data_IF_617834739578
#
_entry.id   IF_617834739578
#
_cell.length_a   1.000
_cell.length_b   1.000
_cell.length_c   1.000
_cell.angle_alpha   90.00
_cell.angle_beta   90.00
_cell.angle_gamma   90.00
#
_symmetry.space_group_name_H-M   'P 1'
#
loop_
_entity.id
_entity.type
_entity.pdbx_description
1 polymer ?
#
# COMPACT_ATOMS: atom_id res chain seq x y z
N UNK A 1 16.39 0.01 -25.46
CA UNK A 1 15.67 0.98 -24.47
C UNK A 1 15.34 0.36 -23.24
N UNK A 2 15.77 0.64 -22.33
CA UNK A 2 15.55 -0.23 -21.13
C UNK A 2 15.11 1.16 -20.21
N UNK A 3 14.31 1.13 -19.58
CA UNK A 3 13.26 2.17 -18.53
C UNK A 3 13.21 1.44 -17.36
N UNK A 4 12.96 2.40 -16.56
CA UNK A 4 13.15 2.53 -15.00
C UNK A 4 11.60 3.25 -14.44
N UNK A 5 10.88 2.69 -13.59
CA UNK A 5 9.70 3.59 -13.30
C UNK A 5 8.23 3.65 -14.17
N UNK A 6 8.49 2.81 -15.32
CA UNK A 6 7.45 2.34 -16.38
C UNK A 6 6.10 1.72 -15.63
N UNK A 7 5.36 2.77 -15.76
CA UNK A 7 3.54 2.12 -15.80
C UNK A 7 2.74 1.32 -16.46
N UNK A 8 3.17 0.74 -16.96
CA UNK A 8 2.93 -0.24 -18.24
C UNK A 8 2.61 -1.89 -17.88
N UNK A 9 1.97 -2.37 -18.55
CA UNK A 9 1.67 -3.66 -18.24
C UNK A 9 2.71 -4.69 -19.57
N UNK A 10 3.15 -6.14 -19.07
CA UNK A 10 3.63 -7.00 -19.95
C UNK A 10 3.04 -7.18 -21.04
N UNK A 11 3.82 -6.70 -22.39
CA UNK A 11 2.77 -6.94 -23.66
C UNK A 11 2.40 -6.17 -24.23
N UNK A 12 1.88 -4.84 -23.37
CA UNK A 12 1.48 -3.47 -24.33
C UNK A 12 1.99 -3.04 -25.46
N UNK A 13 1.00 -2.44 -26.40
CA UNK A 13 1.71 -2.35 -27.84
C UNK A 13 2.45 -0.70 -27.68
N UNK A 14 3.44 -0.82 -28.23
CA UNK A 14 4.15 0.00 -28.69
C UNK A 14 3.88 0.84 -29.78
N UNK A 15 3.20 1.97 -29.66
CA UNK A 15 2.60 3.36 -30.81
C UNK A 15 3.61 4.07 -30.93
N UNK A 16 4.15 4.71 -30.28
CA UNK A 16 5.49 6.02 -30.02
C UNK A 16 6.04 5.85 -29.70
N UNK A 17 7.19 6.80 -29.82
CA UNK A 17 8.45 7.10 -28.78
C UNK A 17 8.54 8.73 -28.80
N UNK A 18 8.15 9.35 -28.18
CA UNK A 18 8.69 10.75 -28.62
C UNK A 18 9.19 11.17 -26.84
N UNK A 19 10.75 11.95 -27.37
CA UNK A 19 11.89 12.78 -26.51
C UNK A 19 10.55 13.27 -25.67
N UNK A 20 10.67 13.38 -24.29
CA UNK A 20 10.30 14.53 -23.25
C UNK A 20 11.15 15.69 -23.44
N UNK A 21 10.78 16.85 -23.77
CA UNK A 21 10.78 18.13 -24.24
C UNK A 21 10.58 18.88 -22.70
N UNK A 22 11.14 19.40 -21.88
CA UNK A 22 11.06 20.11 -21.11
C UNK A 22 10.19 21.31 -20.92
N UNK A 23 10.85 21.90 -21.73
CA UNK A 23 10.12 23.21 -22.53
C UNK A 23 8.83 23.37 -23.02
N UNK A 24 7.99 21.98 -23.15
CA UNK A 24 6.54 22.05 -23.61
C UNK A 24 6.02 20.98 -23.40
N UNK A 25 6.91 20.22 -22.53
CA UNK A 25 6.07 18.67 -21.47
C UNK A 25 5.72 19.22 -20.41
N UNK A 26 6.44 19.69 -19.46
CA UNK A 26 6.34 20.62 -18.32
C UNK A 26 5.55 21.20 -17.51
N UNK A 27 4.91 21.24 -16.88
CA UNK A 27 3.96 21.81 -16.21
C UNK A 27 4.19 22.32 -14.77
N UNK A 28 4.80 23.11 -14.38
CA UNK A 28 5.91 23.71 -13.40
C UNK A 28 4.62 23.81 -11.81
N UNK A 29 3.67 24.22 -12.09
CA UNK A 29 2.38 25.04 -11.36
C UNK A 29 1.74 23.83 -10.92
N UNK A 30 1.95 22.85 -12.27
CA UNK A 30 0.34 21.15 -11.59
C UNK A 30 0.78 21.26 -10.22
N UNK A 31 -1.05 20.70 -9.52
CA UNK A 31 -0.44 20.42 -7.84
C UNK A 31 -1.35 19.24 -7.84
N UNK A 32 -1.09 18.43 -6.91
CA UNK A 32 -2.35 17.26 -6.50
C UNK A 32 -3.25 17.38 -5.79
N UNK A 33 -3.91 17.10 -6.02
CA UNK A 33 -5.47 17.47 -4.82
C UNK A 33 -4.63 16.93 -3.45
N UNK A 34 -5.62 17.09 -2.09
CA UNK A 34 -4.96 16.78 -0.86
C UNK A 34 -4.79 15.52 -0.41
N UNK A 35 -5.92 14.72 -1.11
CA UNK A 35 -6.00 13.35 -0.79
C UNK A 35 -4.89 12.51 -1.21
N UNK A 36 -4.32 13.19 -2.28
CA UNK A 36 -2.66 12.48 -2.62
C UNK A 36 -1.91 12.94 -2.09
N UNK A 37 -1.28 13.74 -1.81
CA UNK A 37 -0.44 14.05 -0.59
C UNK A 37 -0.56 13.59 0.54
N UNK A 38 -1.78 13.54 0.76
CA UNK A 38 -2.45 12.61 2.65
C UNK A 38 -1.89 11.06 1.76
N UNK A 39 -1.87 10.54 0.86
CA UNK A 39 -1.23 9.28 0.40
C UNK A 39 0.53 9.10 0.70
N UNK A 40 0.58 10.23 0.22
CA UNK A 40 2.48 10.48 0.58
C UNK A 40 3.22 10.29 1.87
N UNK A 41 2.21 11.06 2.93
CA UNK A 41 2.60 11.08 4.22
C UNK A 41 2.30 9.70 5.05
N UNK A 42 1.99 8.78 4.02
CA UNK A 42 1.41 6.98 4.92
C UNK A 42 2.77 6.98 5.68
N UNK A 43 2.82 6.77 6.94
CA UNK A 43 4.14 6.03 7.19
C UNK A 43 4.96 4.68 6.74
N UNK A 44 5.90 4.06 6.18
CA UNK A 44 6.15 2.78 5.63
C UNK A 44 6.10 1.82 6.94
N UNK A 45 5.78 0.88 6.55
CA UNK A 45 5.59 -0.56 7.66
C UNK A 45 7.09 -1.07 7.06
N UNK A 46 7.24 -1.71 8.42
CA UNK A 46 7.73 -2.96 8.98
C UNK A 46 7.17 -4.05 7.97
N UNK A 47 8.53 -4.32 7.23
CA UNK A 47 8.01 -6.20 6.25
C UNK A 47 9.26 -6.84 6.48
N UNK A 48 8.66 -8.11 7.24
CA UNK A 48 9.06 -9.21 7.20
C UNK A 48 8.46 -10.27 6.75
N UNK A 49 9.59 -11.47 6.45
CA UNK A 49 9.42 -12.40 5.52
C UNK A 49 9.11 -13.79 6.49
N UNK A 50 8.07 -14.44 6.30
CA UNK A 50 7.35 -15.40 6.99
C UNK A 50 8.79 -16.81 6.91
N UNK A 51 8.67 -17.19 8.03
CA UNK A 51 9.41 -18.94 7.12
C UNK A 51 8.86 -19.71 5.74
N UNK A 52 7.43 -19.41 5.69
CA UNK A 52 6.80 -19.82 4.56
C UNK A 52 7.68 -19.37 3.68
N UNK A 53 7.13 -18.26 3.46
CA UNK A 53 7.71 -16.84 2.20
C UNK A 53 9.46 -17.20 1.98
N UNK A 54 10.18 -17.54 2.75
CA UNK A 54 11.56 -17.71 2.54
C UNK A 54 11.88 -19.03 1.84
N UNK A 55 11.23 -20.13 1.71
CA UNK A 55 11.13 -21.15 2.10
C UNK A 55 10.80 -21.30 0.35
N UNK A 56 9.50 -20.43 -0.15
CA UNK A 56 9.00 -20.61 -1.05
C UNK A 56 9.12 -19.49 -2.41
N UNK A 57 10.48 -18.51 -1.91
CA UNK A 57 11.32 -17.84 -2.14
C UNK A 57 12.49 -18.89 -2.92
N UNK A 58 13.21 -19.49 -1.56
CA UNK A 58 14.07 -20.53 -2.46
C UNK A 58 13.85 -21.19 -3.37
N UNK A 59 12.81 -21.42 -3.65
CA UNK A 59 12.40 -22.53 -4.64
C UNK A 59 11.79 -21.88 -5.98
N UNK A 60 11.98 -20.45 -5.64
CA UNK A 60 11.86 -19.69 -7.29
C UNK A 60 13.04 -19.22 -7.26
N UNK A 61 14.00 -18.70 -6.62
CA UNK A 61 15.39 -18.22 -6.63
C UNK A 61 16.50 -19.36 -6.85
N UNK A 62 16.32 -20.91 -6.75
CA UNK A 62 16.95 -21.85 -7.28
C UNK A 62 17.61 -22.19 -8.46
N UNK A 63 18.82 -22.29 -9.17
CA UNK A 63 19.54 -22.23 -9.95
C UNK A 63 18.96 -23.14 -11.28
N UNK A 64 17.70 -24.13 -10.61
CA UNK A 64 17.24 -24.96 -11.27
C UNK A 64 15.79 -24.28 -11.95
N UNK A 65 15.40 -23.47 -11.48
CA UNK A 65 14.43 -22.39 -11.92
C UNK A 65 14.51 -21.46 -13.18
N UNK A 66 13.60 -21.57 -13.91
CA UNK A 66 13.50 -20.77 -15.46
C UNK A 66 13.54 -19.35 -15.19
N UNK A 67 13.31 -19.04 -14.11
CA UNK A 67 13.12 -17.38 -14.02
C UNK A 67 14.14 -16.56 -13.78
N UNK A 68 14.40 -15.54 -14.06
CA UNK A 68 15.50 -14.54 -14.12
C UNK A 68 15.15 -13.37 -13.24
N UNK A 69 15.91 -12.81 -12.47
CA UNK A 69 15.94 -11.57 -11.97
C UNK A 69 16.13 -10.45 -12.88
N UNK A 70 16.00 -10.64 -13.96
CA UNK A 70 16.52 -9.47 -15.05
C UNK A 70 14.85 -8.60 -14.87
N UNK A 71 14.73 -7.70 -14.81
CA UNK A 71 15.73 -6.37 -14.79
C UNK A 71 16.42 -6.14 -13.72
N UNK A 72 16.45 -6.27 -12.89
CA UNK A 72 17.26 -6.34 -11.81
C UNK A 72 18.68 -7.45 -11.99
N UNK A 73 19.99 -6.62 -11.10
CA UNK A 73 21.10 -7.29 -10.95
C UNK A 73 21.29 -8.51 -10.55
N UNK A 74 20.41 -8.89 -9.14
CA UNK A 74 20.07 -10.27 -8.49
C UNK A 74 18.97 -10.04 -7.87
N UNK A 75 18.67 -11.43 -7.44
CA UNK A 75 17.53 -12.07 -6.45
C UNK A 75 17.33 -10.97 -5.45
N UNK A 76 18.37 -10.76 -4.91
CA UNK A 76 18.82 -10.10 -3.41
C UNK A 76 17.91 -8.43 -4.11
N UNK A 77 18.07 -7.64 -4.98
CA UNK A 77 17.50 -6.49 -5.07
C UNK A 77 16.18 -6.97 -5.54
N UNK A 78 15.54 -8.02 -6.41
CA UNK A 78 13.92 -8.43 -6.17
C UNK A 78 13.51 -8.66 -4.72
N UNK A 79 14.19 -8.92 -4.03
CA UNK A 79 14.00 -8.96 -2.85
C UNK A 79 13.37 -7.81 -2.04
N UNK A 80 14.94 -6.68 -2.14
CA UNK A 80 14.60 -5.43 -1.58
C UNK A 80 13.65 -4.69 -2.02
N UNK A 81 13.22 -4.74 -3.43
CA UNK A 81 12.89 -4.44 -3.62
C UNK A 81 10.76 -4.32 -3.53
N UNK A 82 10.50 -5.85 -3.52
CA UNK A 82 9.24 -6.18 -3.05
C UNK A 82 8.94 -6.14 -1.78
N UNK A 83 10.31 -5.87 -0.51
CA UNK A 83 10.16 -5.29 0.66
C UNK A 83 9.59 -4.01 0.58
N UNK A 84 10.42 -3.00 -0.55
CA UNK A 84 9.90 -2.03 -0.37
C UNK A 84 8.73 -1.46 -0.92
N UNK A 85 8.00 -2.03 -1.69
CA UNK A 85 7.19 -2.39 -2.41
C UNK A 85 5.82 -2.10 -1.25
N UNK A 86 6.37 -3.84 -0.75
CA UNK A 86 4.87 -3.91 0.68
C UNK A 86 4.93 -2.90 1.73
N UNK A 87 6.31 -2.17 2.05
CA UNK A 87 6.53 -1.41 2.83
C UNK A 87 5.57 0.51 2.87
N UNK A 88 4.91 0.14 1.58
CA UNK A 88 4.15 1.47 1.20
C UNK A 88 2.91 0.88 1.58
N UNK A 89 2.47 -0.05 1.91
CA UNK A 89 1.04 -0.67 2.40
C UNK A 89 0.28 -1.04 0.96
N UNK A 90 0.55 -1.73 0.01
CA UNK A 90 -0.39 -1.73 -1.26
C UNK A 90 -1.64 -2.12 -0.88
N UNK A 91 -2.60 -2.44 0.21
CA UNK A 91 -3.95 -2.51 0.35
C UNK A 91 -4.94 -1.76 0.26
N UNK A 92 -5.82 -1.99 -0.21
CA UNK A 92 -6.92 -0.67 -0.43
C UNK A 92 -7.56 -0.15 0.70
N UNK A 93 -8.35 0.88 0.63
CA UNK A 93 -8.37 2.20 1.92
C UNK A 93 -9.60 0.81 3.12
N UNK A 94 -10.62 -0.03 2.23
CA UNK A 94 -10.83 -0.80 2.97
C UNK A 94 -10.25 -1.79 3.76
N UNK A 95 -9.44 -2.43 2.86
CA UNK A 95 -8.83 -3.81 3.87
C UNK A 95 -7.80 -2.94 5.26
N UNK A 96 -7.15 -2.02 4.81
CA UNK A 96 -7.05 -1.48 6.03
C UNK A 96 -7.66 -1.34 6.78
N UNK A 97 -9.02 -0.76 6.89
CA UNK A 97 -10.16 -0.63 7.63
C UNK A 97 -10.20 -1.43 8.68
N UNK A 98 -10.39 -2.71 8.22
CA UNK A 98 -10.93 -4.09 8.37
C UNK A 98 -9.56 -4.25 9.31
N UNK A 99 -8.53 -4.26 8.84
CA UNK A 99 -7.38 -5.20 10.09
C UNK A 99 -7.30 -4.04 11.56
N UNK A 100 -7.52 -2.39 11.18
CA UNK A 100 -7.55 -1.41 12.29
C UNK A 100 -8.61 -2.03 13.23
N UNK A 101 -9.85 -2.66 12.52
CA UNK A 101 -10.76 -2.77 13.44
C UNK A 101 -10.77 -3.95 14.52
N UNK A 102 -10.16 -5.29 13.44
CA UNK A 102 -9.51 -6.51 14.48
C UNK A 102 -8.98 -6.31 15.63
N UNK A 103 -8.22 -5.33 15.18
CA UNK A 103 -7.48 -5.07 16.98
C UNK A 103 -7.84 -4.33 17.85
N UNK A 104 -9.23 -4.81 18.41
CA UNK A 104 -9.55 -3.94 19.07
C UNK A 104 -8.97 -4.15 21.00
N UNK A 105 -8.34 -3.33 20.96
CA UNK A 105 -7.88 -3.44 22.90
C UNK A 105 -8.61 -4.16 23.95
N UNK A 106 -7.99 -4.65 24.53
CA UNK A 106 -8.94 -5.74 25.66
C UNK A 106 -9.70 -4.45 27.10
N UNK A 107 -10.74 -3.57 26.62
CA UNK A 107 -11.26 -3.39 27.65
C UNK A 107 -11.98 -3.26 28.72
N UNK A 108 -10.80 -3.67 29.64
CA UNK A 108 -11.10 -4.36 31.28
C UNK A 108 -13.05 -3.68 30.92
N UNK A 109 -14.22 -4.01 31.73
CA UNK A 109 -14.61 -3.16 32.39
C UNK A 109 -14.75 -2.55 33.49
N UNK A 110 -14.89 -0.91 33.18
CA UNK A 110 -15.03 -0.55 34.98
C UNK A 110 -15.89 -0.28 35.01
N UNK A 111 -16.39 -1.60 36.40
CA UNK A 111 -17.46 -1.42 36.94
C UNK A 111 -17.84 0.22 37.48
N UNK A 112 -18.35 0.54 37.45
CA UNK A 112 -18.65 1.75 37.98
C UNK A 112 -20.60 1.93 38.29
N UNK A 113 -20.30 1.26 39.80
CA UNK A 113 -21.55 1.17 40.35
C UNK A 113 -22.22 2.95 40.51
N UNK A 114 -23.44 3.21 40.04
CA UNK A 114 -24.13 4.31 40.52
C UNK A 114 -25.76 3.77 39.77
N UNK A 115 -26.57 4.17 41.09
CA UNK A 115 -27.93 4.21 41.38
C UNK A 115 -28.53 5.57 40.70
N UNK A 116 -29.32 5.22 39.36
CA UNK A 116 -30.28 6.48 39.48
C UNK A 116 -31.27 6.62 38.38
N UNK A 117 -32.98 6.73 38.62
CA UNK A 117 -34.09 6.70 37.82
C UNK A 117 -33.99 7.20 36.67
N UNK A 118 -35.14 6.79 35.65
CA UNK A 118 -35.17 7.31 34.54
C UNK A 118 -35.64 8.57 33.91
N UNK A 119 -35.51 9.30 33.22
CA UNK A 119 -35.88 10.73 32.67
C UNK A 119 -36.96 10.75 31.38
N UNK A 120 -37.58 10.80 31.17
CA UNK A 120 -38.14 10.89 29.73
C UNK A 120 -38.59 11.78 29.20
N UNK A 121 -38.14 12.25 27.58
CA UNK A 121 -38.30 13.08 26.80
C UNK A 121 -38.08 12.88 25.52
N UNK A 122 -39.19 12.16 24.78
CA UNK A 122 -39.88 12.58 23.65
C UNK A 122 -39.33 14.31 22.52
N UNK A 123 -38.79 13.62 21.51
CA UNK A 123 -38.15 14.40 20.36
C UNK A 123 -39.03 13.73 18.96
N UNK A 124 -39.95 14.52 19.05
CA UNK A 124 -40.88 15.31 17.44
C UNK A 124 -39.96 15.49 16.73
N UNK A 125 -40.05 15.06 15.01
CA UNK A 125 -39.78 15.47 14.55
C UNK A 125 -39.98 16.95 13.77
N UNK A 126 -38.66 17.37 13.44
CA UNK A 126 -38.80 18.65 12.53
C UNK A 126 -37.47 18.52 11.72
N UNK A 127 -37.97 18.83 10.25
CA UNK A 127 -37.12 18.68 9.20
C UNK A 127 -35.44 18.50 9.03
#
# INVERSE_FOLDING_TARGET
LILEGADVVHGSPVIDVKPYVSLFDSLPHASHPSWVQESYAAPMRQVEMTPRALREWDTLTDDSSDLSPHPFDSWEDVRSSLAEVLSMDIRSPHQRSVDASTVHPSRRPQISAASGQPEATDYDEVY
#
